data_IF_629013833841
#
_entry.id   IF_629013833841
#
_cell.length_a   1.000
_cell.length_b   1.000
_cell.length_c   1.000
_cell.angle_alpha   90.00
_cell.angle_beta   90.00
_cell.angle_gamma   90.00
#
_symmetry.space_group_name_H-M   'P 1'
#
loop_
_entity.id
_entity.type
_entity.pdbx_description
1 polymer ?
#
# COMPACT_ATOMS: atom_id res chain seq x y z
N UNK A 1 -21.90 -11.63 -11.87
CA UNK A 1 -22.35 -11.07 -11.40
C UNK A 1 -23.75 -10.14 -12.80
N UNK A 2 -25.16 -10.20 -11.90
CA UNK A 2 -26.10 -9.58 -13.14
C UNK A 2 -25.70 -8.00 -12.48
N UNK A 3 -26.16 -7.03 -13.45
CA UNK A 3 -26.03 -5.77 -13.07
C UNK A 3 -26.87 -5.22 -12.13
N UNK A 4 -26.62 -4.73 -10.73
CA UNK A 4 -27.03 -4.21 -9.94
C UNK A 4 -26.68 -5.10 -8.57
N UNK A 5 -25.99 -6.44 -8.46
CA UNK A 5 -25.65 -6.51 -7.44
C UNK A 5 -24.32 -6.22 -6.63
N UNK A 6 -24.73 -5.42 -5.75
CA UNK A 6 -23.75 -4.67 -4.57
C UNK A 6 -22.69 -5.71 -4.27
N UNK A 7 -21.22 -5.65 -4.08
CA UNK A 7 -20.68 -6.05 -3.40
C UNK A 7 -20.39 -5.67 -2.13
N UNK A 8 -20.71 -6.30 -0.37
CA UNK A 8 -20.74 -5.94 0.51
C UNK A 8 -19.50 -6.07 1.32
N UNK A 9 -18.59 -5.55 1.32
CA UNK A 9 -17.37 -6.21 2.36
C UNK A 9 -17.24 -5.80 4.06
N UNK A 10 -17.50 -6.27 4.73
CA UNK A 10 -17.55 -5.92 6.27
C UNK A 10 -16.63 -6.16 6.97
N UNK A 11 -15.53 -5.63 7.29
CA UNK A 11 -14.58 -6.16 7.65
C UNK A 11 -14.09 -5.20 9.25
N UNK A 12 -14.29 -5.70 10.79
CA UNK A 12 -14.09 -5.24 11.63
C UNK A 12 -12.47 -5.29 12.20
N UNK A 13 -11.71 -4.03 12.14
CA UNK A 13 -10.72 -3.90 12.79
C UNK A 13 -10.20 -3.18 14.19
N UNK A 14 -10.01 -4.20 15.31
CA UNK A 14 -9.72 -3.44 16.02
C UNK A 14 -8.34 -2.84 16.45
N UNK A 15 -7.83 -1.60 16.73
CA UNK A 15 -6.88 -0.98 17.09
C UNK A 15 -5.21 -1.07 15.71
N UNK A 16 -6.00 -1.05 14.44
CA UNK A 16 -5.84 -0.78 13.10
C UNK A 16 -6.37 1.51 12.96
N UNK A 17 -5.16 1.76 12.18
CA UNK A 17 -5.11 3.26 12.20
C UNK A 17 -5.64 3.72 10.57
N UNK A 18 -5.59 2.06 9.78
CA UNK A 18 -5.64 2.41 8.45
C UNK A 18 -6.32 1.01 7.34
N UNK A 19 -6.63 0.33 7.13
CA UNK A 19 -7.19 -0.41 5.94
C UNK A 19 -6.65 -0.31 4.53
N UNK A 20 -5.73 -0.78 4.23
CA UNK A 20 -5.89 -1.53 2.80
C UNK A 20 -6.44 -1.86 2.14
N UNK A 21 -7.43 -2.17 1.24
CA UNK A 21 -8.69 -2.76 0.19
C UNK A 21 -7.56 -3.02 -1.17
N UNK A 22 -7.98 -3.90 -1.67
CA UNK A 22 -7.38 -4.30 -3.28
C UNK A 22 -8.77 -5.14 -3.70
N UNK A 23 -9.43 -4.12 -4.70
CA UNK A 23 -10.26 -5.06 -5.45
C UNK A 23 -9.97 -5.61 -6.79
N UNK A 24 -9.89 -6.58 -7.06
CA UNK A 24 -10.24 -7.61 -7.66
C UNK A 24 -11.11 -8.28 -8.62
N UNK A 25 -11.28 -7.33 -10.18
CA UNK A 25 -12.76 -7.83 -10.76
C UNK A 25 -12.41 -8.81 -11.75
N UNK A 26 -11.12 -8.82 -12.10
CA UNK A 26 -10.84 -9.98 -13.11
C UNK A 26 -10.47 -11.58 -12.59
N UNK A 27 -11.31 -12.37 -13.43
CA UNK A 27 -11.55 -13.30 -13.33
C UNK A 27 -10.53 -14.51 -13.44
N UNK A 28 -9.63 -13.97 -14.74
CA UNK A 28 -8.75 -15.03 -15.68
C UNK A 28 -7.63 -15.48 -15.00
N UNK A 29 -7.07 -13.96 -13.99
CA UNK A 29 -5.45 -13.50 -14.16
C UNK A 29 -5.77 -13.12 -12.51
N UNK A 30 -5.56 -14.13 -11.70
CA UNK A 30 -6.00 -13.92 -10.17
C UNK A 30 -5.29 -12.35 -9.70
N UNK A 31 -5.13 -11.32 -8.67
CA UNK A 31 -4.00 -10.93 -7.67
C UNK A 31 -3.48 -11.63 -7.19
N UNK A 32 -2.07 -11.37 -7.46
CA UNK A 32 -1.44 -11.75 -6.07
C UNK A 32 -0.97 -10.50 -5.03
N UNK A 33 -1.11 -10.53 -3.96
CA UNK A 33 -0.66 -9.74 -2.91
C UNK A 33 0.53 -10.45 -1.87
N UNK A 34 1.19 -9.86 -1.89
CA UNK A 34 2.28 -10.03 -0.21
C UNK A 34 2.82 -8.88 0.39
N UNK A 35 2.70 -8.75 1.49
CA UNK A 35 3.39 -8.02 2.54
C UNK A 35 4.96 -8.07 2.75
N UNK A 36 4.96 -7.16 2.45
CA UNK A 36 6.57 -6.65 1.75
C UNK A 36 7.67 -5.67 3.03
N UNK A 37 8.37 -5.81 3.24
CA UNK A 37 9.50 -5.05 4.24
C UNK A 37 9.32 -3.54 3.90
N UNK A 38 9.09 -2.77 4.87
CA UNK A 38 9.23 -1.36 4.93
C UNK A 38 10.32 -0.75 5.71
N UNK A 39 11.05 0.05 4.74
CA UNK A 39 12.78 0.64 5.58
C UNK A 39 13.00 1.73 5.36
N UNK A 40 13.77 2.67 6.01
CA UNK A 40 14.29 3.93 6.11
C UNK A 40 15.46 4.14 5.29
N UNK A 41 15.38 5.00 3.90
CA UNK A 41 16.36 4.95 3.21
C UNK A 41 17.45 5.14 3.55
N UNK A 42 17.43 5.91 4.96
CA UNK A 42 18.69 6.51 5.54
C UNK A 42 19.49 5.29 6.77
N UNK A 43 18.75 3.83 6.50
CA UNK A 43 19.10 2.77 7.65
C UNK A 43 18.67 3.11 8.42
N UNK A 44 18.34 3.74 9.43
CA UNK A 44 17.84 4.17 10.55
C UNK A 44 16.54 3.20 10.68
N UNK A 45 16.24 2.87 11.80
CA UNK A 45 14.91 2.32 12.67
C UNK A 45 13.73 2.90 12.33
N UNK A 46 12.93 1.79 12.32
CA UNK A 46 11.42 2.86 11.48
C UNK A 46 10.86 3.73 13.21
N UNK A 47 10.51 4.69 13.02
CA UNK A 47 10.15 5.35 14.58
C UNK A 47 8.37 5.21 14.59
N UNK A 48 7.96 4.89 13.58
CA UNK A 48 6.49 4.77 13.72
C UNK A 48 6.25 3.24 12.76
N UNK A 49 5.03 2.88 12.71
CA UNK A 49 4.71 1.64 12.11
C UNK A 49 4.45 2.03 10.69
N UNK A 50 5.08 1.19 9.72
CA UNK A 50 4.47 1.28 8.37
C UNK A 50 4.83 0.03 7.75
N UNK A 51 3.80 -0.34 6.85
CA UNK A 51 3.22 -1.58 6.14
C UNK A 51 3.45 -1.04 4.56
N UNK A 52 3.90 -2.11 3.63
CA UNK A 52 3.66 -1.95 2.07
C UNK A 52 2.85 -3.51 1.71
N UNK A 53 2.72 -3.20 0.73
CA UNK A 53 1.76 -4.61 -0.01
C UNK A 53 2.51 -4.46 -1.61
N UNK A 54 3.04 -5.52 -1.64
CA UNK A 54 3.18 -5.73 -3.09
C UNK A 54 1.96 -6.27 -4.24
N UNK A 55 1.80 -5.99 -4.86
CA UNK A 55 0.32 -6.60 -5.65
C UNK A 55 0.67 -6.88 -7.20
N UNK A 56 1.02 -7.69 -7.26
CA UNK A 56 1.26 -8.04 -8.93
C UNK A 56 0.22 -8.91 -9.69
N UNK A 57 0.18 -8.18 -10.91
CA UNK A 57 -0.96 -9.38 -12.05
C UNK A 57 -0.22 -9.44 -13.30
N UNK A 58 0.44 -10.99 -13.60
CA UNK A 58 1.09 -11.01 -14.34
C UNK A 58 2.61 -10.39 -14.76
N UNK A 59 3.16 -9.29 -15.15
CA UNK A 59 4.32 -8.56 -15.09
C UNK A 59 3.71 -6.88 -14.71
N UNK A 60 2.97 -6.83 -14.31
CA UNK A 60 2.36 -5.51 -13.90
C UNK A 60 2.57 -5.62 -12.17
N UNK A 61 3.39 -5.12 -11.63
CA UNK A 61 3.40 -4.52 -10.48
C UNK A 61 3.23 -3.05 -9.74
N UNK A 62 2.51 -3.24 -8.55
CA UNK A 62 2.22 -2.15 -7.36
C UNK A 62 2.91 -2.09 -6.24
N UNK A 63 2.92 -1.25 -5.98
CA UNK A 63 3.56 -1.08 -4.13
C UNK A 63 2.83 -0.32 -3.57
N UNK A 64 1.66 -0.91 -2.60
CA UNK A 64 1.43 0.28 -1.71
C UNK A 64 1.69 0.17 -0.30
N UNK A 65 2.41 1.72 -0.18
CA UNK A 65 2.82 1.49 1.27
C UNK A 65 1.77 2.86 2.13
N UNK A 66 2.20 2.28 3.19
CA UNK A 66 1.19 2.68 4.31
C UNK A 66 1.45 3.30 5.58
N UNK A 67 1.56 4.40 6.27
CA UNK A 67 1.76 4.67 7.55
C UNK A 67 1.08 4.95 8.48
N UNK A 68 1.12 4.21 9.61
CA UNK A 68 0.30 3.99 10.48
C UNK A 68 0.55 5.67 11.17
N UNK A 69 0.34 6.36 11.30
CA UNK A 69 0.62 7.68 12.40
C UNK A 69 0.52 9.16 12.02
N UNK A 70 0.25 9.78 12.67
CA UNK A 70 -0.03 10.93 12.69
C UNK A 70 0.89 11.45 12.40
N UNK A 71 0.71 12.93 11.56
CA UNK A 71 1.38 13.93 10.49
C UNK A 71 2.75 14.99 11.14
N UNK A 72 3.44 15.18 12.70
CA UNK A 72 4.10 16.02 13.03
C UNK A 72 5.42 14.98 12.52
N UNK A 73 5.29 13.58 13.00
CA UNK A 73 7.02 13.07 13.27
C UNK A 73 7.50 13.12 12.00
N UNK A 74 8.96 13.48 11.57
CA UNK A 74 9.56 13.57 10.45
C UNK A 74 9.79 12.04 10.32
N UNK A 75 9.55 11.03 9.75
CA UNK A 75 9.54 9.45 9.48
C UNK A 75 10.87 9.09 8.24
N UNK A 76 11.40 10.63 7.81
CA UNK A 76 12.45 10.41 6.92
C UNK A 76 11.34 10.02 5.77
N UNK A 77 12.56 9.60 4.47
CA UNK A 77 12.00 8.79 3.47
C UNK A 77 11.54 7.18 3.46
N UNK A 78 10.90 6.55 3.13
CA UNK A 78 10.57 5.39 3.06
C UNK A 78 10.65 4.59 2.25
N UNK A 79 10.82 3.36 2.23
CA UNK A 79 11.61 2.55 1.05
C UNK A 79 10.38 0.96 1.22
N UNK A 80 10.05 1.03 -0.40
CA UNK A 80 9.67 -0.57 -0.04
C UNK A 80 9.91 -1.21 -1.38
N UNK A 81 9.76 -2.64 -1.30
CA UNK A 81 10.20 -3.18 -2.58
C UNK A 81 10.93 -2.39 -3.64
N UNK A 82 11.67 -1.35 -3.49
CA UNK A 82 12.67 -1.22 -4.43
C UNK A 82 11.71 0.95 -5.33
N UNK A 83 10.61 0.78 -3.86
CA UNK A 83 10.23 2.37 -4.57
C UNK A 83 10.52 3.09 -2.76
N UNK A 84 10.58 4.45 -3.23
CA UNK A 84 10.86 5.11 -2.66
C UNK A 84 10.24 6.92 -2.51
N UNK A 85 9.06 6.41 -1.09
CA UNK A 85 8.70 7.93 -0.97
C UNK A 85 8.28 8.13 0.11
N UNK A 86 7.42 9.39 0.38
CA UNK A 86 7.12 10.06 1.27
C UNK A 86 5.00 10.59 1.41
N UNK A 87 4.87 10.30 2.34
CA UNK A 87 2.96 10.45 2.48
C UNK A 87 2.27 8.93 3.26
N UNK A 88 0.97 9.61 3.69
CA UNK A 88 0.74 8.80 4.66
C UNK A 88 0.17 7.61 4.09
N UNK A 89 -0.61 7.73 2.41
CA UNK A 89 -0.49 6.39 1.96
C UNK A 89 -0.33 6.66 0.47
N UNK A 90 0.57 5.88 -0.29
CA UNK A 90 1.45 6.15 -1.71
C UNK A 90 1.12 5.06 -2.25
N UNK A 91 1.45 5.15 -3.79
CA UNK A 91 0.98 3.79 -4.21
C UNK A 91 2.34 3.92 -5.60
N UNK A 92 3.05 3.03 -5.78
CA UNK A 92 4.24 3.03 -6.68
C UNK A 92 3.43 2.03 -7.96
N UNK A 93 4.39 2.01 -9.48
CA UNK A 93 4.37 1.27 -10.17
C UNK A 93 5.53 1.41 -10.98
N UNK A 94 6.17 0.19 -11.95
CA UNK A 94 7.28 0.70 -12.56
C UNK A 94 7.05 1.84 -13.64
N UNK A 95 5.51 1.78 -14.25
CA UNK A 95 5.44 3.17 -14.83
C UNK A 95 5.51 4.32 -14.16
N UNK A 96 5.35 4.70 -12.65
CA UNK A 96 5.44 5.80 -12.02
C UNK A 96 5.99 5.61 -10.53
N UNK A 97 7.34 5.80 -10.43
CA UNK A 97 8.18 5.33 -9.62
C UNK A 97 8.50 6.19 -8.21
N UNK A 98 7.96 7.47 -9.00
CA UNK A 98 8.00 8.67 -8.07
C UNK A 98 6.86 8.48 -7.06
N UNK A 99 5.47 7.73 -7.88
CA UNK A 99 4.49 7.49 -6.58
C UNK A 99 3.60 7.81 -6.65
N UNK A 100 2.17 8.31 -6.83
CA UNK A 100 1.14 8.72 -6.19
C UNK A 100 0.30 8.63 -5.05
N UNK A 101 0.25 9.67 -3.98
CA UNK A 101 -0.20 10.15 -2.89
C UNK A 101 -1.61 10.11 -2.77
N UNK A 102 -1.95 9.20 -1.77
CA UNK A 102 -3.93 9.17 -1.51
C UNK A 102 -4.25 9.53 -0.58
N UNK A 103 -3.34 9.72 0.45
CA UNK A 103 -3.44 10.39 2.24
C UNK A 103 -2.37 11.54 2.32
N UNK A 104 -2.27 12.73 2.58
CA UNK A 104 -1.74 13.82 2.72
C UNK A 104 -1.29 13.77 4.18
#
# INVERSE_FOLDING_TARGET
>A
MEEGDVLTARREGKGFVSLVTVLDLAAENPLQTQLVPVERTDGQPLSIPAQAVRVQRGNERMVVLERHGDMPTPVGLLCADGFSGHGRTVVFSDQEPEGVVLDW
#
